data_IF_918277802216
#
_entry.id   IF_918277802216
#
_cell.length_a   1.000
_cell.length_b   1.000
_cell.length_c   1.000
_cell.angle_alpha   90.00
_cell.angle_beta   90.00
_cell.angle_gamma   90.00
#
_symmetry.space_group_name_H-M   'P 1'
#
loop_
_entity.id
_entity.type
_entity.pdbx_description
1 polymer ?
#
# COMPACT_ATOMS: atom_id res chain seq x y z
N UNK A 1 -8.75 40.36 61.65
CA UNK A 1 -8.02 40.87 59.98
C UNK A 1 -7.95 40.06 58.55
N UNK A 2 -9.70 39.79 58.14
CA UNK A 2 -9.88 40.41 57.29
C UNK A 2 -9.15 40.75 56.02
N UNK A 3 -7.87 40.08 55.43
CA UNK A 3 -7.20 40.59 54.29
C UNK A 3 -6.76 39.43 53.13
N UNK A 4 -6.85 38.31 53.86
CA UNK A 4 -6.07 36.74 53.84
C UNK A 4 -7.38 36.00 52.73
N UNK A 5 -8.47 36.25 53.37
CA UNK A 5 -9.66 35.18 53.07
C UNK A 5 -9.87 35.54 51.42
N UNK A 6 -9.96 36.59 50.75
CA UNK A 6 -10.61 37.41 49.66
C UNK A 6 -9.31 36.93 48.42
N UNK A 7 -8.44 36.92 48.57
CA UNK A 7 -7.40 36.04 47.79
C UNK A 7 -7.39 34.86 47.42
N UNK A 8 -7.67 33.98 48.65
CA UNK A 8 -8.27 32.63 48.03
C UNK A 8 -9.50 32.37 47.16
N UNK A 9 -10.25 32.84 46.61
CA UNK A 9 -11.56 32.95 46.31
C UNK A 9 -11.54 33.31 44.19
N UNK A 10 -10.52 33.92 44.41
CA UNK A 10 -10.55 34.93 43.12
C UNK A 10 -9.51 34.21 41.81
N UNK A 11 -9.01 33.67 42.49
CA UNK A 11 -8.59 32.92 40.99
C UNK A 11 -8.80 31.81 40.83
N UNK A 12 -9.85 30.76 41.55
CA UNK A 12 -10.37 29.55 40.80
C UNK A 12 -11.44 30.46 39.71
N UNK A 13 -12.08 31.32 40.04
CA UNK A 13 -13.20 32.13 39.12
C UNK A 13 -12.37 32.27 37.36
N UNK A 14 -11.65 33.02 37.78
CA UNK A 14 -10.92 33.22 36.60
C UNK A 14 -10.31 32.35 36.01
N UNK A 15 -9.96 30.89 36.20
CA UNK A 15 -9.48 30.27 35.08
C UNK A 15 -10.93 29.26 34.51
N UNK A 16 -11.96 29.07 34.69
CA UNK A 16 -13.35 28.76 34.22
C UNK A 16 -13.75 29.40 33.82
N UNK A 17 -13.42 30.96 33.14
CA UNK A 17 -14.27 31.94 32.32
C UNK A 17 -13.44 31.79 31.30
N UNK A 18 -11.94 31.35 31.06
CA UNK A 18 -11.14 31.61 30.28
C UNK A 18 -11.47 29.94 29.75
N UNK A 19 -11.46 29.13 30.31
CA UNK A 19 -12.21 27.38 29.53
C UNK A 19 -13.29 27.99 28.82
N UNK A 20 -13.98 28.60 29.34
CA UNK A 20 -15.66 28.56 28.53
C UNK A 20 -16.07 29.19 27.17
N UNK A 21 -14.77 30.06 26.71
CA UNK A 21 -14.39 31.07 24.91
C UNK A 21 -13.83 29.87 24.59
N UNK A 22 -13.10 28.69 24.81
CA UNK A 22 -12.40 28.13 23.52
C UNK A 22 -12.76 26.55 23.61
N UNK A 23 -14.05 26.72 24.16
CA UNK A 23 -14.66 25.36 23.37
C UNK A 23 -15.79 25.61 22.22
N UNK A 24 -15.05 24.67 20.75
CA UNK A 24 -15.93 24.56 19.79
C UNK A 24 -17.37 24.00 19.87
N UNK A 25 -17.88 24.08 18.52
CA UNK A 25 -17.36 24.09 17.04
C UNK A 25 -17.92 24.68 16.26
N UNK A 26 -17.19 25.02 15.23
CA UNK A 26 -18.05 24.96 13.88
C UNK A 26 -16.84 25.25 12.24
N UNK A 27 -17.21 24.39 11.27
CA UNK A 27 -16.89 24.66 9.95
C UNK A 27 -16.91 26.20 9.48
N UNK A 28 -15.80 26.32 8.68
CA UNK A 28 -14.77 25.92 7.37
C UNK A 28 -13.85 26.82 7.31
N UNK A 29 -12.76 26.61 6.71
CA UNK A 29 -12.14 25.24 6.67
C UNK A 29 -10.88 24.88 6.74
N UNK A 30 -10.68 23.16 6.44
CA UNK A 30 -8.79 23.23 6.31
C UNK A 30 -9.06 21.55 5.80
N UNK A 31 -8.76 21.43 4.24
CA UNK A 31 -8.67 19.78 3.80
C UNK A 31 -7.64 19.70 4.11
N UNK A 32 -7.65 19.10 5.42
CA UNK A 32 -6.40 17.69 6.40
C UNK A 32 -6.95 16.75 5.40
N UNK A 33 -5.88 16.17 4.29
CA UNK A 33 -5.72 14.84 3.77
C UNK A 33 -4.56 14.15 5.04
N UNK A 34 -5.61 13.64 5.93
CA UNK A 34 -5.57 12.49 6.52
C UNK A 34 -4.78 11.52 6.04
N UNK A 35 -3.51 11.87 5.79
CA UNK A 35 -2.42 11.08 4.89
C UNK A 35 -2.33 10.06 6.33
N UNK A 36 -2.81 8.59 6.63
CA UNK A 36 -2.84 7.10 7.60
C UNK A 36 -1.25 7.09 7.66
N UNK A 37 -0.84 7.44 9.29
CA UNK A 37 -0.04 7.19 9.63
C UNK A 37 0.08 5.72 9.85
N UNK A 38 -0.11 4.57 8.70
CA UNK A 38 -0.12 3.27 8.69
C UNK A 38 1.04 2.90 8.86
N UNK A 39 2.05 2.60 9.79
CA UNK A 39 3.06 1.58 9.54
C UNK A 39 2.59 0.03 8.90
N UNK A 40 1.33 0.21 9.59
CA UNK A 40 0.78 -1.45 9.38
C UNK A 40 -0.72 -1.09 9.09
N UNK A 41 -1.82 -1.93 7.58
CA UNK A 41 -2.68 -1.90 7.53
C UNK A 41 -3.15 -2.99 7.57
N UNK A 42 -4.76 -2.87 8.37
CA UNK A 42 -5.77 -4.29 8.09
C UNK A 42 -6.06 -4.69 6.30
N UNK A 43 -6.46 -5.93 6.32
CA UNK A 43 -6.68 -6.69 5.11
C UNK A 43 -8.03 -5.74 4.31
N UNK A 44 -8.81 -4.61 4.72
CA UNK A 44 -10.40 -4.06 4.71
C UNK A 44 -9.50 -3.01 4.34
N UNK A 45 -8.70 -2.02 4.97
CA UNK A 45 -7.93 -0.59 4.57
C UNK A 45 -6.73 -1.29 3.06
N UNK A 46 -6.30 -2.37 3.12
CA UNK A 46 -5.54 -3.04 2.12
C UNK A 46 -6.61 -2.64 0.54
N UNK A 47 -7.58 -3.59 0.74
CA UNK A 47 -8.75 -3.83 -0.36
C UNK A 47 -9.69 -2.49 -0.42
N UNK A 48 -9.49 -1.46 0.38
CA UNK A 48 -9.76 -0.25 0.05
C UNK A 48 -8.92 0.66 -0.93
N UNK A 49 -7.73 0.69 -0.49
CA UNK A 49 -6.66 1.69 -0.86
C UNK A 49 -6.49 0.71 -2.96
N UNK A 50 -6.53 -0.80 -2.55
CA UNK A 50 -6.66 -1.50 -4.04
C UNK A 50 -7.61 -0.90 -4.97
N UNK A 51 -8.66 -1.46 -4.62
CA UNK A 51 -10.17 -0.84 -5.23
C UNK A 51 -9.99 0.74 -5.56
N UNK A 52 -9.34 1.42 -5.10
CA UNK A 52 -9.21 3.30 -5.01
C UNK A 52 -8.45 2.97 -6.43
N UNK A 53 -7.50 1.85 -6.76
CA UNK A 53 -6.62 2.13 -7.95
C UNK A 53 -7.39 1.59 -9.02
N UNK A 54 -7.88 -0.10 -9.17
CA UNK A 54 -8.86 -0.82 -9.66
C UNK A 54 -9.91 -1.37 -9.51
N UNK A 55 -10.52 -0.26 -9.78
CA UNK A 55 -12.28 -0.59 -8.86
C UNK A 55 -12.70 -1.41 -9.65
N UNK A 56 -12.36 -2.34 -10.44
CA UNK A 56 -13.00 -3.51 -11.79
C UNK A 56 -12.83 -5.11 -10.74
N UNK A 57 -11.97 -4.51 -9.34
CA UNK A 57 -11.44 -5.86 -8.84
C UNK A 57 -12.53 -5.86 -7.58
N UNK A 58 -13.86 -5.96 -8.09
CA UNK A 58 -14.62 -6.59 -7.48
C UNK A 58 -14.84 -7.82 -6.62
N UNK A 59 -15.93 -8.17 -6.29
CA UNK A 59 -16.29 -9.77 -6.10
C UNK A 59 -17.32 -10.31 -6.65
N UNK A 60 -17.59 -10.48 -7.59
CA UNK A 60 -18.29 -9.79 -8.84
C UNK A 60 -19.14 -11.40 -9.33
N UNK A 61 -18.46 -12.21 -8.80
CA UNK A 61 -19.40 -13.58 -9.04
C UNK A 61 -18.94 -14.25 -7.30
N UNK A 62 -20.11 -14.99 -6.78
CA UNK A 62 -20.47 -15.57 -5.88
C UNK A 62 -19.19 -17.03 -5.67
N UNK A 63 -18.39 -17.09 -4.65
CA UNK A 63 -17.37 -17.53 -4.87
C UNK A 63 -15.57 -17.45 -5.67
N UNK A 64 -15.82 -16.35 -6.24
CA UNK A 64 -14.73 -15.66 -6.82
C UNK A 64 -13.89 -14.28 -5.99
N UNK A 65 -12.66 -14.21 -5.37
CA UNK A 65 -12.59 -13.20 -4.87
C UNK A 65 -11.29 -12.81 -6.13
N UNK A 66 -11.46 -11.67 -7.00
CA UNK A 66 -10.50 -11.17 -7.74
C UNK A 66 -9.16 -10.23 -6.79
N UNK A 67 -9.65 -10.27 -5.36
CA UNK A 67 -8.12 -10.02 -4.30
C UNK A 67 -8.32 -11.17 -3.34
N UNK A 68 -7.33 -11.73 -3.61
CA UNK A 68 -6.82 -13.05 -2.78
C UNK A 68 -5.78 -12.64 -1.45
N UNK A 69 -6.12 -11.49 -0.35
CA UNK A 69 -5.44 -11.08 0.56
C UNK A 69 -5.85 -11.36 1.76
N UNK A 70 -5.22 -12.24 2.87
CA UNK A 70 -5.41 -13.20 3.91
C UNK A 70 -6.31 -12.06 4.98
N UNK A 71 -6.67 -12.35 5.91
CA UNK A 71 -6.92 -12.04 7.15
C UNK A 71 -6.06 -11.65 7.88
N UNK A 72 -5.25 -9.97 8.46
CA UNK A 72 -4.15 -10.67 8.59
C UNK A 72 -3.94 -8.71 8.81
N UNK A 73 -3.10 -8.38 9.64
CA UNK A 73 -2.15 -6.73 9.97
C UNK A 73 -0.96 -6.96 8.48
N UNK A 74 -0.60 -5.54 7.76
CA UNK A 74 0.30 -6.09 6.83
C UNK A 74 0.97 -5.45 7.16
N UNK A 75 2.34 -5.16 7.45
CA UNK A 75 3.45 -3.38 7.25
C UNK A 75 3.38 -3.12 5.92
N UNK A 76 2.85 -1.69 5.94
CA UNK A 76 3.80 -0.99 4.89
C UNK A 76 4.78 -0.31 4.74
N UNK A 77 5.75 -0.89 3.51
CA UNK A 77 6.90 -0.47 3.40
C UNK A 77 7.28 1.08 3.09
N UNK A 78 8.51 1.78 3.51
CA UNK A 78 8.50 2.77 2.08
C UNK A 78 9.45 2.36 0.65
N UNK A 79 8.97 3.21 -0.04
CA UNK A 79 9.54 3.00 -1.78
C UNK A 79 11.16 2.14 -1.45
N UNK A 80 11.74 2.81 -0.08
CA UNK A 80 13.15 3.37 -0.06
C UNK A 80 13.27 1.35 0.48
N UNK A 81 12.53 1.00 1.09
CA UNK A 81 12.77 -0.66 1.98
C UNK A 81 12.49 -1.31 0.97
N UNK A 82 11.53 -0.50 0.71
CA UNK A 82 11.24 -1.73 -0.81
C UNK A 82 12.08 -1.96 -1.97
N UNK A 83 12.50 -0.59 -2.34
CA UNK A 83 13.79 -1.16 -3.58
C UNK A 83 15.01 -2.07 -2.83
N UNK A 84 15.23 -1.52 -1.81
CA UNK A 84 16.40 -2.33 -1.15
C UNK A 84 15.98 -4.00 -1.05
N UNK A 85 14.86 -4.50 -0.81
CA UNK A 85 14.33 -5.83 -0.94
C UNK A 85 14.56 -6.26 -2.00
N UNK A 86 13.78 -5.68 -3.03
CA UNK A 86 14.04 -5.68 -4.45
C UNK A 86 15.17 -5.76 -5.40
N UNK A 87 15.84 -4.95 -5.02
CA UNK A 87 17.49 -5.16 -5.40
C UNK A 87 18.09 -6.05 -4.66
N UNK A 88 18.37 -6.71 -3.32
CA UNK A 88 18.91 -7.66 -2.40
C UNK A 88 18.20 -9.23 -3.20
N UNK A 89 17.39 -9.28 -3.78
CA UNK A 89 16.43 -10.56 -4.23
C UNK A 89 17.04 -10.95 -5.32
N UNK A 90 17.55 -10.49 -6.11
CA UNK A 90 18.74 -10.78 -7.32
C UNK A 90 17.79 -11.38 -8.48
N UNK A 91 16.15 -11.62 -8.30
CA UNK A 91 15.25 -11.91 -8.99
C UNK A 91 15.61 -11.57 -10.67
N UNK A 92 15.39 -10.26 -10.83
CA UNK A 92 15.90 -10.09 -11.97
C UNK A 92 17.32 -10.74 -12.66
N UNK A 93 18.36 -10.91 -12.32
CA UNK A 93 19.40 -11.58 -12.59
C UNK A 93 18.89 -13.26 -13.14
N UNK A 94 17.74 -13.84 -12.68
CA UNK A 94 17.66 -15.36 -13.50
C UNK A 94 17.61 -15.19 -14.67
N UNK A 95 18.77 -15.95 -15.78
CA UNK A 95 18.68 -16.28 -16.78
C UNK A 95 17.84 -17.30 -16.55
N UNK A 96 16.70 -17.62 -17.41
CA UNK A 96 16.15 -18.40 -17.59
C UNK A 96 16.33 -19.52 -18.26
N UNK A 97 16.70 -21.06 -18.52
CA UNK A 97 17.28 -21.86 -18.99
C UNK A 97 15.40 -21.69 -20.18
N UNK A 98 16.08 -22.47 -21.40
CA UNK A 98 14.34 -22.53 -22.21
C UNK A 98 12.95 -22.51 -21.61
N UNK A 99 12.42 -21.79 -22.02
CA UNK A 99 10.74 -22.10 -22.23
C UNK A 99 9.98 -23.04 -21.03
N UNK A 100 10.80 -22.56 -19.54
CA UNK A 100 10.57 -23.24 -18.15
C UNK A 100 10.38 -22.02 -17.10
N UNK A 101 10.76 -21.30 -17.42
CA UNK A 101 10.53 -20.20 -16.74
C UNK A 101 9.54 -18.46 -17.38
N UNK A 102 8.58 -18.56 -16.74
CA UNK A 102 7.53 -17.43 -17.49
C UNK A 102 7.54 -16.25 -16.18
N UNK A 103 6.38 -15.45 -16.47
CA UNK A 103 6.31 -14.33 -15.52
C UNK A 103 6.12 -14.33 -14.12
N UNK A 104 5.34 -15.31 -14.20
CA UNK A 104 4.64 -16.02 -13.34
C UNK A 104 5.41 -16.47 -12.03
N UNK A 105 6.51 -17.38 -12.95
CA UNK A 105 7.69 -17.64 -11.68
C UNK A 105 8.52 -16.76 -11.58
N UNK A 106 8.60 -15.79 -12.26
CA UNK A 106 9.66 -14.36 -12.04
C UNK A 106 8.76 -13.95 -10.63
N UNK A 107 7.51 -13.41 -10.90
CA UNK A 107 6.85 -12.92 -9.92
C UNK A 107 6.37 -13.55 -8.71
N UNK A 108 6.45 -15.08 -8.30
CA UNK A 108 6.42 -15.87 -7.45
C UNK A 108 8.03 -15.86 -6.65
N UNK A 109 9.23 -16.02 -7.08
CA UNK A 109 10.10 -15.80 -6.87
C UNK A 109 10.87 -14.50 -5.74
N UNK A 110 10.33 -13.48 -6.35
CA UNK A 110 10.00 -12.15 -6.02
C UNK A 110 9.37 -12.22 -4.78
N UNK A 111 8.13 -12.65 -4.94
CA UNK A 111 7.56 -12.69 -3.70
C UNK A 111 7.53 -13.09 -2.75
N UNK A 112 8.62 -14.46 -3.11
CA UNK A 112 9.23 -15.85 -1.90
C UNK A 112 10.48 -14.41 -1.00
N UNK A 113 11.73 -13.94 -2.30
CA UNK A 113 12.79 -13.52 -1.54
C UNK A 113 11.99 -11.97 -0.87
N UNK A 114 11.32 -11.64 -1.31
CA UNK A 114 10.91 -10.18 -0.29
C UNK A 114 10.44 -10.24 0.65
N UNK A 115 9.41 -12.06 0.92
CA UNK A 115 9.32 -11.86 2.26
C UNK A 115 10.10 -12.47 2.97
N UNK A 116 11.19 -13.14 2.48
CA UNK A 116 12.14 -13.73 3.01
C UNK A 116 13.23 -12.45 3.65
N UNK A 117 13.48 -11.66 3.03
CA UNK A 117 14.53 -10.30 3.21
C UNK A 117 13.80 -9.85 3.81
N UNK A 118 12.23 -9.52 3.84
CA UNK A 118 11.34 -9.15 5.72
C UNK A 118 12.24 -9.53 6.44
N UNK A 119 11.98 -10.63 6.66
CA UNK A 119 12.31 -11.46 8.06
C UNK A 119 13.51 -11.63 8.12
N UNK A 120 14.30 -11.53 7.81
CA UNK A 120 15.55 -11.66 8.14
C UNK A 120 16.36 -10.54 8.49
N UNK A 121 15.51 -9.61 8.20
CA UNK A 121 15.58 -7.74 8.39
C UNK A 121 14.62 -7.84 10.05
N UNK A 122 14.09 -8.65 10.11
CA UNK A 122 13.54 -8.63 11.97
C UNK A 122 12.24 -8.24 12.10
N UNK A 123 11.69 -8.52 10.68
CA UNK A 123 9.80 -8.24 10.22
C UNK A 123 9.08 -9.18 10.95
N UNK A 124 8.14 -8.71 11.76
CA UNK A 124 7.65 -9.44 12.48
C UNK A 124 5.58 -9.30 12.13
N UNK A 125 5.54 -8.82 11.08
CA UNK A 125 4.03 -8.76 10.54
C UNK A 125 4.12 -8.99 9.09
N UNK A 126 3.42 -9.55 8.29
CA UNK A 126 3.16 -9.85 7.43
C UNK A 126 3.78 -8.61 6.33
N UNK A 127 4.54 -8.74 5.35
CA UNK A 127 4.46 -7.08 4.27
C UNK A 127 3.51 -7.09 3.46
N UNK A 128 2.99 -6.03 3.29
CA UNK A 128 2.45 -5.41 1.91
C UNK A 128 2.79 -5.85 0.56
N UNK A 129 3.42 -6.89 0.64
CA UNK A 129 3.87 -6.86 -0.99
C UNK A 129 3.23 -8.96 -1.43
N UNK A 130 2.85 -8.38 -3.14
CA UNK A 130 1.79 -9.34 -3.07
C UNK A 130 2.56 -9.50 -4.61
N UNK A 131 1.58 -10.06 -5.72
CA UNK A 131 1.15 -10.86 -7.10
C UNK A 131 0.14 -10.09 -7.65
N UNK A 132 0.44 -9.03 -8.67
CA UNK A 132 -0.48 -8.71 -9.66
C UNK A 132 -0.63 -9.28 -11.06
N UNK A 133 -1.96 -9.36 -11.46
CA UNK A 133 -2.08 -10.47 -12.87
C UNK A 133 -3.08 -9.52 -13.28
N UNK A 134 -2.52 -9.34 -15.06
CA UNK A 134 -2.61 -8.48 -16.17
C UNK A 134 -2.84 -7.98 -17.13
N UNK A 135 -3.67 -7.42 -18.05
CA UNK A 135 -3.22 -7.39 -19.53
C UNK A 135 -2.51 -6.16 -19.89
N UNK A 136 -2.58 -4.91 -18.76
CA UNK A 136 -1.49 -3.88 -19.43
C UNK A 136 -0.92 -3.28 -18.32
N UNK A 137 -0.10 -2.43 -18.32
CA UNK A 137 0.87 -2.23 -17.70
C UNK A 137 1.61 -0.66 -18.09
N UNK A 138 1.57 0.42 -17.60
CA UNK A 138 2.08 1.70 -17.62
C UNK A 138 3.58 1.65 -17.31
N UNK A 139 4.05 0.47 -17.10
CA UNK A 139 5.56 0.51 -17.16
C UNK A 139 6.32 0.84 -18.25
N UNK A 140 5.85 1.28 -19.11
CA UNK A 140 6.44 1.74 -20.63
C UNK A 140 6.03 3.44 -20.76
N UNK A 141 6.29 3.85 -20.51
CA UNK A 141 6.45 5.81 -19.86
C UNK A 141 7.23 6.33 -21.58
N UNK A 142 7.36 5.26 -22.51
CA UNK A 142 7.88 5.71 -23.71
C UNK A 142 7.05 5.26 -24.86
N UNK A 143 5.98 4.31 -24.47
CA UNK A 143 5.36 4.15 -25.57
C UNK A 143 4.15 2.91 -24.55
N UNK A 144 2.71 2.98 -24.76
CA UNK A 144 2.13 1.79 -23.70
C UNK A 144 2.12 0.20 -24.04
N UNK A 145 2.86 -0.20 -23.83
CA UNK A 145 2.43 -2.23 -24.18
C UNK A 145 1.51 -2.35 -23.68
N UNK A 146 0.15 -2.24 -24.51
CA UNK A 146 -0.99 -3.23 -24.11
C UNK A 146 -1.27 -4.53 -24.84
N UNK A 147 -0.83 -5.20 -24.29
CA UNK A 147 -1.00 -7.04 -24.47
C UNK A 147 -2.48 -7.07 -25.25
N UNK A 148 -2.23 -6.89 -26.56
CA UNK A 148 -3.36 -7.17 -27.58
C UNK A 148 -3.83 -8.91 -27.65
N UNK A 149 -4.90 -8.89 -26.66
CA UNK A 149 -5.53 -10.36 -26.99
C UNK A 149 -6.03 -11.59 -25.52
N UNK A 150 -6.98 -12.53 -26.07
CA UNK A 150 -7.84 -12.83 -25.41
C UNK A 150 -6.96 -13.46 -24.19
N UNK A 151 -5.52 -13.80 -24.79
CA UNK A 151 -4.51 -14.90 -24.08
C UNK A 151 -3.86 -14.31 -23.10
N UNK A 152 -3.52 -13.19 -23.57
CA UNK A 152 -2.36 -12.24 -23.04
C UNK A 152 -2.19 -11.45 -21.72
N UNK A 153 -2.09 -12.17 -20.70
CA UNK A 153 -2.46 -12.18 -19.62
C UNK A 153 -0.78 -12.10 -18.91
N UNK A 154 -0.26 -11.08 -17.85
CA UNK A 154 1.15 -10.89 -17.59
C UNK A 154 1.37 -10.83 -16.37
N UNK A 155 2.23 -11.34 -15.13
CA UNK A 155 2.49 -11.82 -13.98
C UNK A 155 3.46 -10.29 -13.22
N UNK A 156 3.17 -9.47 -12.46
CA UNK A 156 3.98 -8.41 -11.67
C UNK A 156 3.90 -9.21 -10.47
N UNK A 157 4.91 -8.24 -9.56
CA UNK A 157 4.41 -8.14 -8.11
C UNK A 157 3.94 -6.63 -8.02
N UNK A 158 3.31 -6.39 -6.84
CA UNK A 158 2.62 -4.98 -6.19
C UNK A 158 3.03 -4.96 -5.07
N UNK A 159 3.54 -3.68 -4.37
CA UNK A 159 3.49 -3.49 -3.00
C UNK A 159 2.56 -2.17 -2.64
N UNK A 160 1.77 -2.54 -1.75
CA UNK A 160 1.27 -0.87 -0.53
C UNK A 160 2.30 -0.55 0.21
N UNK A 161 2.54 0.89 -0.35
CA UNK A 161 3.70 1.37 0.44
C UNK A 161 3.26 2.81 0.97
N UNK A 162 3.52 3.13 2.47
CA UNK A 162 2.82 4.00 3.47
C UNK A 162 3.46 5.54 2.77
N UNK A 163 4.39 5.80 1.75
CA UNK A 163 4.80 6.79 1.23
C UNK A 163 4.76 7.29 0.00
N UNK A 164 4.02 6.30 -0.83
CA UNK A 164 4.03 6.25 -2.59
C UNK A 164 2.55 5.81 -3.06
N UNK A 165 1.87 5.13 -2.03
CA UNK A 165 0.73 4.30 -2.40
C UNK A 165 0.86 3.02 -2.74
N UNK A 166 0.32 2.84 -3.85
CA UNK A 166 0.36 1.26 -4.25
C UNK A 166 1.55 1.14 -5.69
N UNK A 167 2.20 0.48 -5.60
CA UNK A 167 3.48 0.13 -6.90
C UNK A 167 3.37 -1.10 -7.58
N UNK A 168 3.65 -0.97 -8.80
CA UNK A 168 4.16 -2.34 -8.79
C UNK A 168 5.30 -2.12 -9.76
N UNK A 169 6.06 -3.71 -9.72
CA UNK A 169 7.46 -4.13 -9.90
C UNK A 169 7.57 -5.24 -10.50
N UNK A 170 8.25 -5.22 -11.97
CA UNK A 170 8.87 -5.87 -13.00
C UNK A 170 9.76 -6.93 -12.34
N UNK A 171 8.93 -8.16 -11.87
CA UNK A 171 10.04 -8.30 -11.60
C UNK A 171 11.61 -9.60 -12.82
N UNK A 172 10.84 -9.45 -14.17
CA UNK A 172 12.57 -9.66 -14.77
C UNK A 172 13.74 -8.33 -14.69
N UNK A 173 13.32 -7.08 -14.51
CA UNK A 173 14.26 -6.24 -14.62
C UNK A 173 14.30 -5.12 -13.04
N UNK A 174 13.78 -5.59 -11.85
CA UNK A 174 13.68 -4.85 -10.70
C UNK A 174 12.71 -3.49 -11.49
N UNK A 175 12.15 -3.74 -12.21
CA UNK A 175 11.73 -1.59 -12.16
C UNK A 175 10.48 -1.67 -11.32
N UNK A 176 10.34 -0.52 -10.48
CA UNK A 176 9.66 -0.11 -9.72
C UNK A 176 8.88 1.02 -10.31
N UNK A 177 7.27 1.09 -10.44
CA UNK A 177 6.80 2.42 -11.03
C UNK A 177 5.04 1.98 -10.35
N UNK A 178 4.58 3.66 -9.96
CA UNK A 178 3.33 3.69 -9.28
C UNK A 178 2.61 3.42 -10.26
N UNK A 179 1.07 2.90 -9.37
CA UNK A 179 0.27 2.28 -10.24
C UNK A 179 -0.58 3.29 -10.44
N UNK A 180 -1.24 3.26 -11.88
CA UNK A 180 -2.09 4.80 -11.99
C UNK A 180 -3.30 3.86 -12.36
N UNK A 181 -4.52 4.68 -12.20
CA UNK A 181 -5.95 4.14 -12.65
C UNK A 181 -6.04 4.49 -13.98
N UNK A 182 -6.55 3.88 -14.28
CA UNK A 182 -7.07 3.62 -15.65
C UNK A 182 -5.65 3.23 -16.49
N UNK A 183 -4.70 3.54 -16.36
CA UNK A 183 -3.76 3.17 -17.16
C UNK A 183 -3.24 1.45 -17.06
N UNK A 184 -3.02 1.19 -15.73
CA UNK A 184 -2.59 -0.26 -15.54
C UNK A 184 -4.41 -0.85 -15.83
N UNK A 185 -4.41 -2.28 -16.12
CA UNK A 185 -5.57 -3.04 -16.34
C UNK A 185 -5.28 -4.26 -15.29
N UNK A 186 -5.71 -4.73 -14.37
CA UNK A 186 -5.50 -5.58 -13.46
C UNK A 186 -6.46 -6.60 -13.03
N UNK A 187 -6.46 -8.16 -13.18
CA UNK A 187 -8.35 -8.29 -12.79
C UNK A 187 -7.81 -9.50 -11.86
N UNK A 188 -6.96 -10.15 -11.61
CA UNK A 188 -6.38 -10.31 -10.15
C UNK A 188 -5.45 -10.28 -9.30
N UNK A 189 -5.38 -9.94 -7.51
CA UNK A 189 -4.29 -9.89 -7.03
C UNK A 189 -4.09 -10.80 -5.55
N UNK A 190 -2.90 -10.97 -4.91
CA UNK A 190 -3.06 -12.21 -3.82
C UNK A 190 -1.58 -11.87 -3.16
N UNK A 191 -1.95 -11.80 -2.17
CA UNK A 191 -0.85 -11.55 -1.01
C UNK A 191 -0.86 -12.68 -0.10
#
# INVERSE_FOLDING_TARGET
>A
MKRHLLRCLLYPLMGALCASLLGCPLLTDHIVRNEPSFEVATRQELVIVIRGIWPELNDSLPGSTNIAIPYGKYYLPTLTELRDMVYKSRVYEIVPEQDLFMCADFALQLHAHVKMLWKENGGNATIAFGEAWGTRFNLYKKGIVILRGFEASHAVNFAVTRDYGVVLIEPTSGKIWKATPGEDAIHFVKM
#
